data_IF_436045397808
#
_entry.id   IF_436045397808
#
_cell.length_a   1.000
_cell.length_b   1.000
_cell.length_c   1.000
_cell.angle_alpha   90.00
_cell.angle_beta   90.00
_cell.angle_gamma   90.00
#
_symmetry.space_group_name_H-M   'P 1'
#
loop_
_entity.id
_entity.type
_entity.pdbx_description
1 polymer ?
#
# COMPACT_ATOMS: atom_id res chain seq x y z
N UNK A 1 -16.62 13.46 -3.03
CA UNK A 1 -15.98 12.77 -2.35
C UNK A 1 -14.53 11.92 -2.68
N UNK A 2 -13.73 11.51 -2.97
CA UNK A 2 -12.66 10.97 -3.34
C UNK A 2 -12.94 9.63 -3.63
N UNK A 3 -12.45 8.99 -4.12
CA UNK A 3 -12.82 7.10 -4.39
C UNK A 3 -11.77 6.67 -4.42
N UNK A 4 -10.81 5.99 -3.59
CA UNK A 4 -9.74 5.06 -3.90
C UNK A 4 -9.91 3.29 -4.25
N UNK A 5 -9.32 2.63 -5.17
CA UNK A 5 -9.24 1.37 -5.37
C UNK A 5 -7.95 0.85 -4.68
N UNK A 6 -8.56 0.28 -3.45
CA UNK A 6 -7.37 -0.62 -2.77
C UNK A 6 -7.88 -2.13 -2.93
N UNK A 7 -6.68 -2.66 -2.86
CA UNK A 7 -6.78 -3.90 -2.92
C UNK A 7 -7.21 -4.58 -1.64
N UNK A 8 -7.49 -5.66 -1.62
CA UNK A 8 -8.28 -6.23 -0.07
C UNK A 8 -7.07 -6.27 0.99
N UNK A 9 -5.78 -6.42 0.48
CA UNK A 9 -4.62 -6.41 1.43
C UNK A 9 -4.67 -4.88 2.26
N UNK A 10 -4.52 -3.90 1.16
CA UNK A 10 -4.58 -2.85 1.72
C UNK A 10 -5.69 -2.10 2.54
N UNK A 11 -7.02 -2.23 2.12
CA UNK A 11 -8.04 -2.71 2.75
C UNK A 11 -7.54 -2.65 4.59
N UNK A 12 -7.69 -4.05 4.66
CA UNK A 12 -7.27 -4.80 5.78
C UNK A 12 -5.89 -3.83 6.54
N UNK A 13 -4.78 -3.54 5.65
CA UNK A 13 -3.88 -2.94 6.48
C UNK A 13 -4.19 -1.65 6.61
N UNK A 14 -5.34 -1.01 5.94
CA UNK A 14 -6.07 0.56 6.36
C UNK A 14 -6.88 0.32 7.89
N UNK A 15 -7.89 -0.34 7.80
CA UNK A 15 -8.00 -0.55 8.94
C UNK A 15 -7.40 -0.78 10.30
N UNK A 16 -6.51 -1.89 10.32
CA UNK A 16 -5.49 -2.30 11.10
C UNK A 16 -4.90 -0.80 11.89
N UNK A 17 -4.35 -0.20 10.89
CA UNK A 17 -3.33 0.46 10.87
C UNK A 17 -4.15 2.31 11.93
N UNK A 18 -5.40 2.35 11.17
CA UNK A 18 -6.26 3.39 11.75
C UNK A 18 -6.35 3.25 13.33
N UNK A 19 -6.97 1.76 13.56
CA UNK A 19 -7.03 1.41 14.74
C UNK A 19 -6.06 1.66 15.80
N UNK A 20 -5.03 1.23 15.49
CA UNK A 20 -3.78 1.63 16.30
C UNK A 20 -3.22 3.49 16.17
N UNK A 21 -3.72 3.66 15.19
CA UNK A 21 -3.45 5.20 15.40
C UNK A 21 -4.41 5.85 16.30
N UNK A 22 -5.78 5.15 16.20
CA UNK A 22 -6.82 5.51 17.23
C UNK A 22 -6.60 5.14 18.90
N UNK A 23 -5.57 4.11 19.03
CA UNK A 23 -5.56 3.60 20.21
C UNK A 23 -6.27 1.84 20.32
N UNK A 24 -7.00 1.98 20.00
CA UNK A 24 -7.56 0.71 20.08
C UNK A 24 -7.24 -0.48 19.81
N UNK A 25 -5.94 -0.95 18.88
CA UNK A 25 -5.08 -1.72 18.69
C UNK A 25 -3.35 -1.62 18.79
N UNK A 26 -2.68 -2.36 20.04
CA UNK A 26 -1.45 -2.04 20.51
C UNK A 26 -0.80 -2.55 19.14
N UNK A 27 0.00 -1.53 18.73
CA UNK A 27 1.12 -1.62 18.02
C UNK A 27 2.10 -3.38 17.78
N UNK A 28 1.95 -4.07 18.71
CA UNK A 28 2.65 -5.41 18.94
C UNK A 28 1.55 -6.28 18.46
N UNK A 29 0.29 -6.02 18.57
CA UNK A 29 -0.69 -6.99 17.93
C UNK A 29 -1.12 -7.05 16.64
N UNK A 30 -0.64 -5.13 16.07
CA UNK A 30 -1.09 -5.21 14.33
C UNK A 30 0.18 -5.90 13.98
N UNK A 31 1.12 -5.78 14.30
CA UNK A 31 2.53 -6.56 14.12
C UNK A 31 1.73 -8.07 13.41
N UNK A 32 1.11 -8.54 14.42
CA UNK A 32 0.97 -10.15 14.24
C UNK A 32 -0.42 -10.20 13.21
N UNK A 33 -0.83 -9.35 13.53
CA UNK A 33 -2.66 -9.19 12.39
C UNK A 33 -1.82 -8.98 10.98
N UNK A 34 -0.97 -7.89 11.05
CA UNK A 34 -0.81 -7.87 9.40
C UNK A 34 0.81 -8.81 8.84
N UNK A 35 1.38 -9.74 9.99
CA UNK A 35 2.47 -9.87 9.96
C UNK A 35 3.91 -9.73 9.03
N UNK A 36 3.99 -8.18 10.09
CA UNK A 36 4.51 -7.00 9.72
C UNK A 36 5.39 -7.06 10.95
N UNK A 37 6.60 -6.47 11.21
CA UNK A 37 7.29 -5.68 11.93
C UNK A 37 6.50 -4.96 12.98
N UNK A 38 7.10 -4.68 14.16
CA UNK A 38 6.48 -3.51 14.33
C UNK A 38 7.01 -1.90 14.24
N UNK A 39 8.26 -2.12 13.66
CA UNK A 39 9.03 -1.01 12.73
C UNK A 39 8.07 -0.66 11.40
N UNK A 40 7.63 -1.50 10.87
CA UNK A 40 6.56 -1.26 9.81
C UNK A 40 5.32 -0.86 10.37
N UNK A 41 4.78 -1.45 11.35
CA UNK A 41 3.46 -0.85 12.08
C UNK A 41 3.90 0.54 12.25
N UNK A 42 4.52 1.44 12.90
CA UNK A 42 5.27 2.59 13.26
C UNK A 42 5.16 3.19 12.12
N UNK A 43 6.19 3.05 10.90
CA UNK A 43 6.41 3.26 9.72
C UNK A 43 4.86 3.38 8.86
N UNK A 44 4.09 2.38 9.08
CA UNK A 44 2.92 2.88 7.89
C UNK A 44 2.17 3.57 9.03
N UNK A 45 1.63 3.54 10.34
CA UNK A 45 1.14 4.86 11.22
C UNK A 45 1.69 6.11 10.86
N UNK A 46 3.10 6.06 10.48
CA UNK A 46 3.45 7.98 9.79
C UNK A 46 3.16 8.09 8.74
N UNK A 47 2.95 7.25 7.30
CA UNK A 47 2.71 7.32 6.06
C UNK A 47 0.88 7.82 6.40
N UNK A 48 0.11 7.33 7.28
CA UNK A 48 -1.60 7.26 7.15
C UNK A 48 -1.76 8.57 7.73
N UNK A 49 -0.59 9.31 8.76
CA UNK A 49 -0.77 10.37 9.07
C UNK A 49 -0.29 11.73 8.39
N UNK A 50 0.60 11.51 7.63
CA UNK A 50 1.14 12.15 7.10
C UNK A 50 0.34 12.34 5.29
N UNK A 51 -0.34 11.29 4.81
CA UNK A 51 -0.46 11.03 3.10
C UNK A 51 -1.80 10.62 3.12
N UNK A 52 -2.37 10.39 4.44
CA UNK A 52 -4.34 9.61 4.72
C UNK A 52 -3.83 8.43 3.31
N UNK A 53 -4.86 7.55 2.75
CA UNK A 53 -4.83 6.49 2.57
C UNK A 53 -4.24 6.29 1.33
N UNK A 54 -3.58 7.01 0.65
CA UNK A 54 -2.27 7.50 -0.08
C UNK A 54 -1.04 6.34 0.44
N UNK A 55 -0.70 7.39 1.31
CA UNK A 55 0.33 6.17 2.26
C UNK A 55 0.18 4.97 2.66
N UNK A 56 -1.08 4.03 2.71
CA UNK A 56 -1.72 3.12 2.57
C UNK A 56 -1.13 1.92 1.25
N UNK A 57 -1.24 3.04 -0.17
CA UNK A 57 -1.74 2.62 -1.60
C UNK A 57 0.14 1.75 -1.66
N UNK A 58 0.22 0.58 -2.37
CA UNK A 58 1.66 0.59 -3.38
C UNK A 58 2.33 1.71 -3.76
N UNK A 59 3.39 1.86 -3.55
CA UNK A 59 3.95 3.12 -3.89
C UNK A 59 4.44 3.16 -5.44
N UNK A 60 4.57 1.70 -5.86
CA UNK A 60 5.19 1.47 -7.30
C UNK A 60 3.46 1.32 -8.30
N UNK A 61 2.42 1.52 -7.34
CA UNK A 61 0.84 1.30 -8.34
C UNK A 61 1.09 2.61 -9.29
N UNK A 62 0.46 2.11 -10.78
CA UNK A 62 0.61 2.60 -12.13
C UNK A 62 1.68 3.04 -12.81
N UNK A 63 3.06 2.72 -11.41
CA UNK A 63 4.49 3.15 -12.69
C UNK A 63 5.18 1.96 -13.10
N UNK A 64 5.57 2.39 -14.28
CA UNK A 64 6.17 1.76 -15.25
C UNK A 64 7.45 1.50 -14.95
N UNK A 65 8.28 -0.07 -15.01
CA UNK A 65 9.31 -0.17 -14.48
C UNK A 65 10.75 1.12 -15.01
N UNK A 66 11.73 1.15 -14.94
CA UNK A 66 12.34 2.67 -16.03
C UNK A 66 13.16 1.30 -16.95
N UNK A 67 13.50 0.57 -16.57
CA UNK A 67 13.68 -1.23 -17.63
C UNK A 67 12.73 -1.37 -18.29
N UNK A 68 11.30 -1.08 -18.22
CA UNK A 68 10.24 -1.39 -19.45
C UNK A 68 10.53 -1.16 -20.97
N UNK A 69 10.14 -2.16 -21.55
CA UNK A 69 10.76 -1.88 -23.00
C UNK A 69 9.30 -0.83 -23.11
N UNK A 70 9.70 -0.26 -24.50
CA UNK A 70 9.12 0.99 -25.03
C UNK A 70 7.95 -0.27 -25.36
N UNK A 71 6.93 1.13 -25.14
CA UNK A 71 5.27 0.54 -25.89
C UNK A 71 5.17 0.27 -26.58
N UNK A 72 5.67 0.75 -28.15
CA UNK A 72 5.75 -0.04 -29.39
C UNK A 72 6.16 -1.03 -29.89
N UNK A 73 7.05 -1.76 -29.17
CA UNK A 73 8.09 -2.60 -29.24
C UNK A 73 7.66 -4.00 -29.05
N UNK A 74 6.39 -3.96 -27.74
CA UNK A 74 5.41 -4.80 -27.51
C UNK A 74 4.24 -4.85 -28.46
N UNK A 75 3.98 -4.43 -29.40
CA UNK A 75 2.99 -4.09 -30.23
C UNK A 75 3.33 -4.60 -31.28
N UNK A 76 4.71 -4.70 -31.32
CA UNK A 76 5.33 -5.75 -32.63
C UNK A 76 5.33 -7.68 -32.19
N UNK A 77 5.67 -7.49 -31.21
CA UNK A 77 5.90 -9.25 -30.50
C UNK A 77 4.49 -9.61 -30.33
N UNK A 78 3.22 -9.04 -29.86
CA UNK A 78 2.14 -9.56 -29.65
C UNK A 78 1.37 -9.82 -31.29
N UNK A 79 1.87 -9.42 -31.91
CA UNK A 79 1.19 -9.82 -33.46
C UNK A 79 1.98 -11.03 -34.19
N UNK A 80 2.91 -11.30 -33.78
CA UNK A 80 3.84 -12.39 -34.33
C UNK A 80 3.72 -13.75 -33.34
#
# INVERSE_FOLDING_TARGET
MQRWQLSAKEIARYGVIENTIEGYLKADLAAEELCLSKRQVFRLKRKLREKGIEGIIHGNRGRASPRRTKEYLRDTIDYL
#
